data_IF_355656711892
#
_entry.id   IF_355656711892
#
_cell.length_a   1.000
_cell.length_b   1.000
_cell.length_c   1.000
_cell.angle_alpha   90.00
_cell.angle_beta   90.00
_cell.angle_gamma   90.00
#
_symmetry.space_group_name_H-M   'P 1'
#
loop_
_entity.id
_entity.type
_entity.pdbx_description
1 polymer ?
#
# COMPACT_ATOMS: atom_id res chain seq x y z
N UNK A 1 6.02 20.53 -14.04
CA UNK A 1 4.43 20.49 -12.93
C UNK A 1 5.83 19.52 -12.69
N UNK A 2 5.86 19.30 -10.81
CA UNK A 2 6.17 18.30 -9.87
C UNK A 2 5.01 17.50 -10.12
N UNK A 3 5.72 16.33 -10.35
CA UNK A 3 4.45 15.06 -9.87
C UNK A 3 4.31 14.93 -8.38
N UNK A 4 3.31 14.05 -8.37
CA UNK A 4 2.32 14.61 -6.90
C UNK A 4 3.09 13.07 -5.93
N UNK A 5 3.37 13.38 -4.76
CA UNK A 5 4.26 12.63 -4.07
C UNK A 5 3.64 10.98 -3.76
N UNK A 6 2.66 11.00 -3.82
CA UNK A 6 1.93 9.47 -4.19
C UNK A 6 2.52 8.57 -5.21
N UNK A 7 2.06 9.78 -6.70
CA UNK A 7 2.64 9.19 -7.88
C UNK A 7 4.29 8.82 -7.92
N UNK A 8 4.96 9.82 -7.65
CA UNK A 8 6.62 9.35 -7.13
C UNK A 8 6.90 8.32 -6.52
N UNK A 9 6.19 8.07 -5.47
CA UNK A 9 6.04 6.88 -4.64
C UNK A 9 6.00 5.47 -5.16
N UNK A 10 4.23 5.84 -6.05
CA UNK A 10 4.01 4.85 -6.54
C UNK A 10 4.94 4.10 -7.38
N UNK A 11 5.79 4.95 -8.31
CA UNK A 11 7.10 4.75 -9.41
C UNK A 11 7.89 4.07 -8.88
N UNK A 12 8.21 4.22 -7.36
CA UNK A 12 9.29 3.93 -7.11
C UNK A 12 9.44 2.36 -7.12
N UNK A 13 7.78 2.36 -6.41
CA UNK A 13 7.56 0.52 -6.14
C UNK A 13 7.15 -0.24 -7.23
N UNK A 14 6.56 0.41 -8.49
CA UNK A 14 6.43 -0.23 -9.47
C UNK A 14 7.93 -0.35 -10.18
N UNK A 15 8.73 0.13 -9.92
CA UNK A 15 10.52 0.36 -10.47
C UNK A 15 11.50 -1.24 -9.55
N UNK A 16 10.23 -1.75 -8.83
CA UNK A 16 10.79 -3.13 -8.20
C UNK A 16 11.01 -4.17 -8.67
N UNK A 17 10.48 -4.06 -9.91
CA UNK A 17 10.28 -5.35 -10.81
C UNK A 17 11.19 -5.22 -11.75
N UNK A 18 12.13 -4.30 -11.87
CA UNK A 18 13.41 -4.33 -12.65
C UNK A 18 14.57 -5.26 -11.88
N UNK A 19 14.67 -5.37 -10.41
CA UNK A 19 15.31 -6.00 -9.48
C UNK A 19 14.66 -7.36 -9.32
N UNK A 20 13.38 -7.67 -9.32
CA UNK A 20 12.64 -8.62 -8.79
C UNK A 20 11.94 -8.97 -9.83
N UNK A 21 12.31 -10.51 -10.41
CA UNK A 21 11.67 -10.73 -11.69
C UNK A 21 9.80 -11.69 -11.35
N UNK A 22 9.87 -11.77 -9.79
CA UNK A 22 8.42 -12.27 -8.67
C UNK A 22 7.48 -11.56 -8.69
N UNK A 23 7.80 -9.91 -8.76
CA UNK A 23 7.01 -9.10 -8.75
C UNK A 23 6.26 -8.47 -9.82
N UNK A 24 5.14 -8.22 -9.94
CA UNK A 24 3.99 -8.27 -10.35
C UNK A 24 3.01 -6.58 -10.03
N UNK A 25 3.20 -5.97 -10.99
CA UNK A 25 2.21 -4.50 -10.33
C UNK A 25 1.58 -3.92 -11.68
N UNK A 26 -0.06 -3.86 -11.51
CA UNK A 26 -0.74 -3.09 -12.16
C UNK A 26 -1.47 -1.72 -11.47
N UNK A 27 -1.29 -0.68 -12.46
CA UNK A 27 -2.17 0.30 -11.81
C UNK A 27 -3.78 0.13 -12.18
N UNK A 28 -4.46 0.73 -11.34
CA UNK A 28 -5.88 0.89 -11.24
C UNK A 28 -6.45 2.23 -11.53
N UNK A 29 -7.12 2.38 -12.65
CA UNK A 29 -7.69 3.39 -13.16
C UNK A 29 -8.67 3.38 -13.08
N UNK A 30 -10.12 3.81 -12.62
CA UNK A 30 -11.28 3.47 -12.74
C UNK A 30 -12.26 4.82 -12.40
N UNK A 31 -12.84 5.51 -13.29
CA UNK A 31 -13.71 6.24 -13.49
C UNK A 31 -15.14 6.28 -12.80
N UNK A 32 -15.60 5.15 -12.13
CA UNK A 32 -17.31 4.58 -12.09
C UNK A 32 -16.94 4.26 -10.66
N UNK A 33 -16.07 3.90 -9.81
CA UNK A 33 -15.47 3.18 -8.40
C UNK A 33 -14.99 3.80 -7.67
N UNK A 34 -15.17 4.23 -6.51
CA UNK A 34 -14.39 5.15 -5.94
C UNK A 34 -14.07 4.49 -4.77
N UNK A 35 -12.59 4.93 -4.11
CA UNK A 35 -11.85 4.23 -3.41
C UNK A 35 -11.22 2.91 -3.25
N UNK A 36 -11.29 2.29 -4.80
CA UNK A 36 -10.29 1.35 -5.49
C UNK A 36 -8.87 1.34 -5.09
N UNK A 37 -7.92 0.62 -4.68
CA UNK A 37 -7.13 0.76 -4.30
C UNK A 37 -6.11 0.64 -5.89
N UNK A 38 -4.74 1.51 -5.47
CA UNK A 38 -4.06 2.07 -6.70
C UNK A 38 -2.99 1.20 -7.70
N UNK A 39 -2.83 0.10 -6.78
CA UNK A 39 -2.55 -1.05 -7.40
C UNK A 39 -2.92 -2.53 -7.50
N UNK A 40 -2.64 -2.86 -8.28
CA UNK A 40 -2.87 -4.78 -7.96
C UNK A 40 -2.19 -5.11 -8.33
N UNK A 41 -0.95 -6.03 -7.58
CA UNK A 41 0.24 -6.44 -6.78
C UNK A 41 -0.19 -7.95 -6.58
N UNK A 42 1.12 -8.62 -7.57
CA UNK A 42 1.67 -10.27 -6.90
C UNK A 42 2.74 -10.35 -6.73
N UNK A 43 3.19 -10.90 -5.05
CA UNK A 43 4.59 -10.86 -4.78
C UNK A 43 4.69 -12.32 -4.53
N UNK A 44 5.96 -13.45 -5.59
CA UNK A 44 6.06 -14.08 -5.33
C UNK A 44 4.74 -15.19 -5.16
N UNK A 45 4.16 -15.00 -6.18
CA UNK A 45 2.71 -15.54 -6.07
C UNK A 45 1.44 -15.46 -5.30
N UNK A 46 1.41 -14.55 -4.45
CA UNK A 46 0.60 -14.26 -3.80
C UNK A 46 -0.09 -12.59 -3.92
N UNK A 47 -1.06 -12.63 -4.27
CA UNK A 47 -2.15 -11.51 -4.52
C UNK A 47 -2.31 -10.44 -3.75
N UNK A 48 -2.50 -9.20 -4.05
CA UNK A 48 -3.34 -8.23 -2.84
C UNK A 48 -3.08 -6.92 -3.79
N UNK A 49 -4.49 -6.19 -3.14
CA UNK A 49 -4.49 -4.86 -3.35
C UNK A 49 -3.46 -3.93 -2.79
N UNK A 50 -2.98 -2.83 -3.30
CA UNK A 50 -2.12 -1.93 -2.55
C UNK A 50 -2.82 -0.22 -2.34
N UNK A 51 -2.75 0.19 -1.53
CA UNK A 51 -3.42 1.32 -1.58
C UNK A 51 -1.52 2.31 -0.88
N UNK A 52 -1.14 3.58 -1.64
CA UNK A 52 -0.27 4.33 -1.74
C UNK A 52 -0.68 5.07 -1.17
N UNK A 53 0.45 5.71 0.34
CA UNK A 53 -0.18 7.03 0.75
C UNK A 53 1.52 7.56 1.06
N UNK A 54 1.08 9.06 1.41
CA UNK A 54 2.37 9.94 1.81
C UNK A 54 1.90 10.28 2.76
N UNK A 55 2.52 10.77 3.75
CA UNK A 55 2.36 10.93 5.07
C UNK A 55 3.02 12.10 5.40
N UNK A 56 3.47 13.47 5.21
CA UNK A 56 4.33 14.38 5.50
C UNK A 56 4.30 14.81 7.20
N UNK A 57 3.18 14.45 8.19
CA UNK A 57 3.27 14.80 9.35
C UNK A 57 4.20 14.33 9.76
N UNK A 58 4.71 15.05 11.16
CA UNK A 58 5.54 14.26 12.30
C UNK A 58 4.95 12.96 12.61
N UNK A 59 3.34 12.40 12.62
CA UNK A 59 3.10 11.92 13.02
C UNK A 59 2.11 11.13 11.77
N UNK A 60 2.11 9.78 11.55
CA UNK A 60 0.97 9.47 11.15
C UNK A 60 -0.19 10.02 11.27
N UNK A 61 -1.21 10.15 10.53
CA UNK A 61 -2.49 11.07 10.83
C UNK A 61 -3.60 9.39 11.17
N UNK A 62 -4.54 9.67 11.89
CA UNK A 62 -5.44 8.16 12.52
C UNK A 62 -5.67 7.17 10.92
N UNK A 63 -6.31 7.63 10.30
CA UNK A 63 -6.75 6.94 9.18
C UNK A 63 -5.49 7.21 7.85
N UNK A 64 -4.51 6.71 8.28
CA UNK A 64 -3.46 7.58 7.24
C UNK A 64 -3.76 7.87 5.87
N UNK A 65 -4.51 9.19 5.92
CA UNK A 65 -5.05 9.77 4.60
C UNK A 65 -5.91 9.01 4.40
N UNK A 66 -6.37 7.96 4.55
CA UNK A 66 -7.61 6.97 3.39
C UNK A 66 -9.16 7.82 3.50
N UNK A 67 -10.13 8.08 2.54
CA UNK A 67 -10.86 8.57 2.55
C UNK A 67 -12.28 7.63 2.86
N UNK A 68 -13.06 7.95 3.08
CA UNK A 68 -14.76 7.19 3.86
C UNK A 68 -14.62 6.02 2.76
N UNK A 69 -14.64 6.57 1.02
CA UNK A 69 -14.55 5.73 0.31
C UNK A 69 -13.80 4.75 0.10
N UNK A 70 -13.02 4.69 0.33
CA UNK A 70 -11.40 3.97 0.76
C UNK A 70 -11.84 2.82 1.89
N UNK A 71 -11.70 3.52 2.83
CA UNK A 71 -11.83 3.04 3.97
C UNK A 71 -12.80 1.66 3.61
N UNK A 72 -13.92 2.09 2.81
CA UNK A 72 -15.56 1.18 3.09
C UNK A 72 -14.97 -0.34 1.80
N UNK A 73 -14.59 0.67 0.92
CA UNK A 73 -13.67 -0.57 0.03
C UNK A 73 -13.18 -1.97 0.40
N UNK A 74 -12.12 -1.24 1.06
CA UNK A 74 -11.09 -2.28 1.95
C UNK A 74 -12.05 -3.31 2.83
N UNK A 75 -12.39 -2.21 3.30
CA UNK A 75 -13.18 -3.00 4.56
C UNK A 75 -14.29 -4.20 4.14
N UNK A 76 -14.55 -4.47 3.05
CA UNK A 76 -16.03 -4.94 2.10
C UNK A 76 -14.96 -6.20 1.36
N UNK A 77 -13.74 -5.59 0.89
CA UNK A 77 -13.04 -6.96 0.13
C UNK A 77 -12.33 -7.19 0.73
N UNK A 78 -11.65 -6.86 2.18
CA UNK A 78 -10.77 -7.74 2.85
C UNK A 78 -12.09 -8.78 3.78
N UNK A 79 -13.16 -8.21 3.55
CA UNK A 79 -14.20 -8.96 4.70
C UNK A 79 -14.87 -10.23 3.65
N UNK A 80 -14.80 -9.64 2.53
CA UNK A 80 -14.86 -11.24 1.18
C UNK A 80 -14.04 -12.41 1.46
N UNK A 81 -12.88 -12.10 1.87
CA UNK A 81 -11.69 -12.93 1.43
C UNK A 81 -10.57 -12.05 0.77
N UNK A 82 -10.75 -11.34 0.43
CA UNK A 82 -9.66 -10.55 -0.94
C UNK A 82 -8.62 -10.06 0.77
N UNK A 83 -7.65 -9.46 -0.13
CA UNK A 83 -6.37 -8.87 0.74
C UNK A 83 -6.32 -7.17 0.17
N UNK A 84 -5.99 -6.75 0.64
CA UNK A 84 -5.95 -4.58 0.40
C UNK A 84 -4.82 -4.28 1.63
N UNK A 85 -4.01 -4.07 1.46
CA UNK A 85 -2.95 -3.44 2.32
C UNK A 85 -2.82 -2.20 1.59
N UNK A 86 -2.12 -1.37 2.88
CA UNK A 86 -2.00 0.12 2.46
C UNK A 86 0.05 0.24 2.80
N UNK A 87 0.58 1.03 2.31
CA UNK A 87 1.79 1.21 2.17
C UNK A 87 1.75 2.85 2.64
N UNK A 88 2.07 3.26 3.43
CA UNK A 88 2.35 4.66 3.91
C UNK A 88 3.72 5.01 3.94
N UNK A 89 4.39 6.26 3.07
CA UNK A 89 5.69 6.38 3.13
C UNK A 89 5.54 7.48 4.28
N UNK A 90 6.19 7.63 5.41
CA UNK A 90 6.60 9.01 6.47
C UNK A 90 8.12 9.16 6.09
N UNK A 91 7.91 10.09 5.34
CA UNK A 91 9.59 11.26 4.82
C UNK A 91 9.77 11.52 6.39
N UNK A 92 9.54 12.36 7.08
CA UNK A 92 10.09 12.82 8.73
C UNK A 92 10.61 11.62 9.03
N UNK A 93 10.07 10.68 9.55
CA UNK A 93 10.75 9.60 10.15
C UNK A 93 11.72 8.83 8.94
N UNK A 94 12.29 9.16 7.67
CA UNK A 94 12.59 7.73 6.60
C UNK A 94 12.48 6.15 6.65
N UNK A 95 10.99 5.94 7.11
CA UNK A 95 10.36 4.60 7.13
C UNK A 95 8.85 4.78 6.15
N UNK A 96 8.84 3.31 5.84
CA UNK A 96 7.32 2.83 5.24
C UNK A 96 6.76 1.74 6.14
N UNK A 97 5.00 2.36 6.03
CA UNK A 97 4.51 1.83 7.25
C UNK A 97 3.27 1.37 6.72
N UNK A 98 3.29 -0.14 7.21
CA UNK A 98 2.50 -1.22 6.17
C UNK A 98 0.91 -1.09 7.65
N UNK A 99 -0.18 -1.00 6.74
CA UNK A 99 -1.53 -1.15 7.62
C UNK A 99 -2.51 -1.77 7.14
N UNK A 100 -3.16 -2.60 7.59
CA UNK A 100 -5.10 -3.92 7.25
C UNK A 100 -6.03 -2.97 7.93
N UNK A 101 -7.05 -2.56 6.98
CA UNK A 101 -8.12 -2.39 7.42
C UNK A 101 -8.88 -3.77 8.00
N UNK A 102 -9.36 -4.28 9.42
CA UNK A 102 -10.48 -4.46 10.13
C UNK A 102 -11.34 -4.38 10.03
N UNK A 103 -12.63 -4.98 10.71
CA UNK A 103 -13.26 -4.82 11.27
C UNK A 103 -13.35 -4.05 12.97
N UNK A 104 -12.64 -4.50 13.86
CA UNK A 104 -12.17 -3.35 14.84
C UNK A 104 -11.35 -2.01 14.43
N UNK A 105 -11.19 -1.66 13.10
CA UNK A 105 -10.04 -0.57 12.34
C UNK A 105 -9.34 -0.82 11.81
N UNK A 106 -8.72 0.50 11.79
CA UNK A 106 -6.95 0.42 10.82
C UNK A 106 -5.87 -0.24 12.06
N UNK A 107 -5.57 -1.13 11.33
CA UNK A 107 -4.08 -2.32 12.24
C UNK A 107 -3.05 -1.95 12.09
N UNK A 108 -2.15 -1.31 12.19
CA UNK A 108 -0.71 -1.21 11.87
C UNK A 108 0.01 -2.49 12.14
N UNK A 109 0.84 -2.95 10.77
CA UNK A 109 1.72 -4.47 10.59
C UNK A 109 2.78 -4.32 10.58
N UNK A 110 3.57 -3.37 10.48
CA UNK A 110 4.82 -3.28 10.43
C UNK A 110 5.84 -2.04 10.00
N UNK A 111 6.64 -1.84 10.20
CA UNK A 111 8.04 -0.67 9.91
C UNK A 111 8.83 -1.02 9.11
N UNK A 112 9.42 -0.36 8.22
CA UNK A 112 10.74 -0.95 7.01
C UNK A 112 11.34 0.79 6.63
N UNK A 113 12.67 0.92 6.67
CA UNK A 113 13.51 1.49 6.16
C UNK A 113 12.67 1.84 4.65
N UNK A 114 13.15 4.14 4.84
CA UNK A 114 12.54 3.79 2.90
C UNK A 114 13.47 4.21 2.29
N UNK A 115 13.82 2.36 1.94
CA UNK A 115 14.70 2.30 1.00
C UNK A 115 14.23 1.48 0.27
N UNK A 116 15.37 0.83 -1.26
CA UNK A 116 14.97 -0.08 -2.16
C UNK A 116 14.49 -1.52 -1.37
N UNK A 117 15.60 -1.85 -0.38
CA UNK A 117 15.54 -3.05 0.65
C UNK A 117 14.16 -3.21 0.97
N UNK A 118 13.98 -2.19 2.08
CA UNK A 118 13.01 -1.27 2.86
C UNK A 118 11.62 -1.97 2.39
N UNK A 119 10.97 -1.18 0.90
CA UNK A 119 10.28 -1.69 -0.01
C UNK A 119 9.97 -2.80 -0.32
N UNK A 120 11.24 -3.69 -0.42
CA UNK A 120 10.59 -5.07 -0.88
C UNK A 120 10.50 -5.83 0.37
N UNK A 121 11.03 -5.57 1.33
CA UNK A 121 10.42 -6.07 3.02
C UNK A 121 9.32 -6.32 3.26
N UNK A 122 8.60 -4.81 2.71
CA UNK A 122 7.64 -4.57 3.15
C UNK A 122 6.75 -5.04 2.60
N UNK A 123 6.66 -5.19 0.84
CA UNK A 123 5.80 -6.07 0.09
C UNK A 123 6.14 -7.57 0.24
N UNK A 124 7.00 -8.33 0.81
CA UNK A 124 7.16 -9.45 1.15
C UNK A 124 6.76 -9.94 2.59
N UNK A 125 6.58 -8.34 3.10
CA UNK A 125 5.66 -8.79 4.55
C UNK A 125 4.18 -8.89 4.69
N UNK A 126 4.06 -8.01 3.43
CA UNK A 126 2.58 -7.84 3.10
C UNK A 126 1.77 -9.34 2.39
N UNK A 127 2.47 -9.94 1.59
CA UNK A 127 2.16 -11.07 0.94
C UNK A 127 2.26 -12.11 1.73
N UNK A 128 3.21 -12.80 3.30
CA UNK A 128 3.25 -13.29 3.84
C UNK A 128 1.97 -13.36 4.80
N UNK A 129 1.45 -12.18 4.79
CA UNK A 129 -0.33 -12.48 5.64
C UNK A 129 -0.87 -13.30 4.98
N UNK A 130 -0.72 -13.63 3.74
CA UNK A 130 -1.65 -14.16 3.25
C UNK A 130 -1.42 -15.62 3.18
N UNK A 131 -2.78 -16.51 3.53
CA UNK A 131 -2.59 -17.60 3.67
C UNK A 131 -3.23 -18.58 2.81
#
# INVERSE_FOLDING_TARGET
MSKKPESVFSQRIKDLKKLNKDYYFQAIETTTSRGVADLFTIIKGRSFWLEIKVNHGKKVSKNIGLSKYQQAWQLVLNKHGGHCFNLVRVPTQRVVKTYRIEPSGLRELATFPDTEVGLCMALEHMAEQIN
#
